data_IF_609392790587
#
_entry.id   IF_609392790587
#
_cell.length_a   1.000
_cell.length_b   1.000
_cell.length_c   1.000
_cell.angle_alpha   90.00
_cell.angle_beta   90.00
_cell.angle_gamma   90.00
#
_symmetry.space_group_name_H-M   'P 1'
#
loop_
_entity.id
_entity.type
_entity.pdbx_description
1 polymer ?
#
# COMPACT_ATOMS: atom_id res chain seq x y z
N UNK A 1 -26.66 -22.32 -13.16
CA UNK A 1 -24.96 -22.27 -11.97
C UNK A 1 -23.97 -22.41 -12.71
N UNK A 2 -23.36 -22.69 -14.41
CA UNK A 2 -22.16 -22.52 -14.51
C UNK A 2 -22.06 -21.00 -14.76
N UNK A 3 -22.62 -19.73 -14.51
CA UNK A 3 -22.07 -18.78 -14.59
C UNK A 3 -21.78 -18.41 -13.34
N UNK A 4 -22.03 -19.02 -12.54
CA UNK A 4 -21.63 -18.75 -10.77
C UNK A 4 -20.19 -19.24 -10.90
N UNK A 5 -19.73 -20.43 -11.13
CA UNK A 5 -18.86 -21.23 -11.05
C UNK A 5 -17.73 -20.76 -11.76
N UNK A 6 -18.28 -19.92 -13.21
CA UNK A 6 -17.10 -19.03 -13.67
C UNK A 6 -16.58 -17.68 -13.54
N UNK A 7 -18.00 -17.54 -12.69
CA UNK A 7 -17.52 -15.78 -12.43
C UNK A 7 -17.01 -15.85 -10.63
N UNK A 8 -17.09 -16.66 -9.77
CA UNK A 8 -16.65 -17.30 -8.93
C UNK A 8 -15.20 -17.54 -8.67
N UNK A 9 -14.64 -18.57 -10.04
CA UNK A 9 -13.09 -19.09 -9.81
C UNK A 9 -12.51 -17.86 -10.50
N UNK A 10 -13.17 -16.32 -11.49
CA UNK A 10 -12.63 -15.75 -11.70
C UNK A 10 -12.25 -14.48 -10.76
N UNK A 11 -13.27 -14.43 -9.95
CA UNK A 11 -13.22 -13.41 -8.70
C UNK A 11 -11.96 -14.26 -7.44
N UNK A 12 -11.72 -15.37 -7.43
CA UNK A 12 -10.90 -15.82 -6.40
C UNK A 12 -9.74 -15.37 -7.76
N UNK A 13 -9.67 -16.11 -8.82
CA UNK A 13 -7.90 -16.35 -9.11
C UNK A 13 -7.78 -14.30 -9.06
N UNK A 14 -8.36 -13.32 -9.68
CA UNK A 14 -8.35 -11.96 -9.81
C UNK A 14 -7.78 -11.70 -8.24
N UNK A 15 -8.61 -12.20 -7.11
CA UNK A 15 -8.26 -11.65 -5.83
C UNK A 15 -6.74 -11.82 -5.11
N UNK A 16 -6.65 -13.35 -5.77
CA UNK A 16 -5.10 -13.83 -5.25
C UNK A 16 -4.17 -13.54 -5.78
N UNK A 17 -4.14 -13.24 -7.16
CA UNK A 17 -3.57 -12.83 -8.32
C UNK A 17 -3.12 -11.07 -7.96
N UNK A 18 -4.06 -10.73 -6.97
CA UNK A 18 -3.59 -9.40 -6.90
C UNK A 18 -2.63 -9.45 -5.35
N UNK A 19 -3.13 -9.96 -4.63
CA UNK A 19 -2.39 -10.33 -3.32
C UNK A 19 -1.36 -10.81 -3.17
N UNK A 20 -1.36 -12.08 -3.70
CA UNK A 20 -0.04 -13.17 -3.66
C UNK A 20 0.74 -12.38 -4.37
N UNK A 21 0.82 -12.29 -5.83
CA UNK A 21 1.23 -11.84 -6.64
C UNK A 21 2.01 -10.53 -6.76
N UNK A 22 1.12 -9.93 -6.95
CA UNK A 22 1.50 -8.12 -6.95
C UNK A 22 1.94 -7.39 -5.85
N UNK A 23 1.30 -7.72 -4.52
CA UNK A 23 1.65 -7.14 -3.47
C UNK A 23 2.64 -7.97 -2.64
N UNK A 24 2.23 -9.05 -2.71
CA UNK A 24 3.27 -10.46 -1.49
C UNK A 24 4.61 -10.22 -2.83
N UNK A 25 4.62 -10.64 -4.27
CA UNK A 25 5.43 -10.76 -5.08
C UNK A 25 6.44 -9.61 -5.64
N UNK A 26 5.54 -8.82 -6.16
CA UNK A 26 6.37 -7.46 -7.42
C UNK A 26 6.68 -6.94 -6.46
N UNK A 27 5.69 -6.50 -5.20
CA UNK A 27 6.35 -5.41 -4.28
C UNK A 27 7.31 -5.80 -3.60
N UNK A 28 8.05 -6.76 -3.31
CA UNK A 28 9.40 -7.13 -2.79
C UNK A 28 10.32 -7.41 -4.08
N UNK A 29 9.93 -7.29 -5.63
CA UNK A 29 10.72 -7.08 -6.22
C UNK A 29 11.11 -6.06 -6.61
N UNK A 30 10.02 -5.08 -7.34
CA UNK A 30 10.33 -4.03 -8.21
C UNK A 30 9.70 -2.47 -7.24
N UNK A 31 10.67 -1.73 -7.72
CA UNK A 31 9.66 -0.61 -6.72
C UNK A 31 10.50 0.45 -6.54
N UNK A 32 9.53 1.55 -6.08
CA UNK A 32 10.24 2.46 -4.70
C UNK A 32 10.11 2.53 -3.68
N UNK A 33 11.44 2.32 -3.12
CA UNK A 33 12.03 2.32 -1.73
C UNK A 33 12.15 3.77 -0.86
N UNK A 34 11.29 4.40 -0.31
CA UNK A 34 11.55 5.90 0.48
C UNK A 34 11.98 5.75 1.94
N UNK A 35 11.87 4.86 2.63
CA UNK A 35 11.56 4.56 3.77
C UNK A 35 13.08 3.34 4.14
N UNK A 36 13.65 3.78 5.50
CA UNK A 36 14.66 2.95 6.10
C UNK A 36 13.73 1.16 6.60
N UNK A 37 13.52 0.51 5.80
CA UNK A 37 13.13 -0.51 6.55
C UNK A 37 13.85 -1.78 6.75
N UNK A 38 13.39 -2.60 7.13
CA UNK A 38 14.81 -4.28 7.61
C UNK A 38 14.58 -4.82 6.32
N UNK A 39 13.33 -5.09 5.44
CA UNK A 39 13.40 -5.78 4.17
C UNK A 39 13.12 -5.26 3.12
N UNK A 40 12.55 -6.10 1.61
CA UNK A 40 13.05 -5.92 0.43
C UNK A 40 11.99 -5.11 -0.34
N UNK A 41 10.78 -4.42 0.46
CA UNK A 41 9.78 -4.28 0.55
C UNK A 41 9.92 -2.65 -0.86
N UNK A 42 8.79 -2.60 -1.55
CA UNK A 42 8.75 -1.49 -2.49
C UNK A 42 7.48 -1.02 -2.86
N UNK A 43 7.49 0.31 -3.69
CA UNK A 43 6.11 0.39 -3.18
C UNK A 43 5.80 1.02 -5.52
N UNK A 44 4.84 0.38 -5.56
CA UNK A 44 4.24 0.39 -7.24
C UNK A 44 2.85 1.57 -6.99
N UNK A 45 3.26 2.57 -7.14
CA UNK A 45 1.96 3.67 -6.78
C UNK A 45 1.07 3.56 -8.18
N UNK A 46 1.44 3.46 -9.23
CA UNK A 46 0.49 3.15 -10.14
C UNK A 46 -0.28 2.11 -9.91
N UNK A 47 0.00 1.06 -9.28
CA UNK A 47 -1.05 0.09 -9.07
C UNK A 47 -2.01 0.61 -7.95
N UNK A 48 -1.78 1.70 -7.23
CA UNK A 48 -2.01 1.87 -5.91
C UNK A 48 -3.46 2.29 -6.07
N UNK A 49 -4.27 2.59 -7.06
CA UNK A 49 -5.52 3.14 -7.44
C UNK A 49 -6.50 1.66 -7.19
N UNK A 50 -5.93 0.68 -8.25
CA UNK A 50 -6.57 -0.79 -8.52
C UNK A 50 -6.36 -1.57 -7.22
N UNK A 51 -5.63 -1.91 -7.22
CA UNK A 51 -5.38 -2.49 -5.33
C UNK A 51 -5.92 -1.78 -4.26
N UNK A 52 -6.51 -0.73 -4.29
CA UNK A 52 -7.22 -0.03 -3.32
C UNK A 52 -5.60 0.50 -2.19
N UNK A 53 -4.65 1.33 -2.35
CA UNK A 53 -3.87 1.15 -1.57
C UNK A 53 -2.88 0.31 -1.33
N UNK A 54 -2.95 -0.95 -1.64
CA UNK A 54 -2.31 -1.99 -0.91
C UNK A 54 -0.59 -2.26 -1.94
N UNK A 55 -0.89 -1.50 -2.89
CA UNK A 55 0.75 -1.62 -3.40
C UNK A 55 1.50 -0.48 -3.13
N UNK A 56 1.57 0.38 -2.03
CA UNK A 56 2.31 1.49 -1.21
C UNK A 56 2.53 0.92 0.16
N UNK A 57 3.37 -0.71 -0.81
CA UNK A 57 3.63 -1.76 0.59
C UNK A 57 4.74 -1.30 1.38
N UNK A 58 5.35 -0.63 0.60
CA UNK A 58 7.12 -0.23 1.25
C UNK A 58 6.21 0.73 2.47
N UNK A 59 5.85 1.60 2.14
CA UNK A 59 5.36 3.00 3.47
C UNK A 59 4.29 1.80 4.33
N UNK A 60 3.59 0.63 4.19
CA UNK A 60 3.06 0.25 4.87
C UNK A 60 3.88 -0.28 6.04
N UNK A 61 5.05 -1.50 5.65
CA UNK A 61 5.92 -1.54 6.10
C UNK A 61 6.63 -0.67 6.98
N UNK A 62 7.16 0.27 6.48
CA UNK A 62 7.32 1.72 7.48
C UNK A 62 6.79 2.26 8.45
N UNK A 63 5.19 1.98 8.27
CA UNK A 63 4.80 2.72 9.02
C UNK A 63 3.18 1.57 9.47
N UNK A 64 3.30 0.59 10.30
CA UNK A 64 2.77 -0.46 10.10
C UNK A 64 1.24 -0.13 11.01
N UNK A 65 1.27 0.60 11.85
CA UNK A 65 0.35 1.36 12.54
C UNK A 65 -0.76 2.63 12.28
N UNK A 66 0.07 2.68 10.80
CA UNK A 66 -0.95 3.63 10.42
C UNK A 66 -1.83 3.19 9.22
N UNK A 67 -3.14 4.11 9.15
CA UNK A 67 -4.31 2.87 8.83
C UNK A 67 -4.06 3.44 7.22
N UNK A 68 -3.44 4.47 6.48
CA UNK A 68 -3.45 4.69 5.39
C UNK A 68 -2.20 4.35 4.71
N UNK A 69 -1.61 4.02 3.58
CA UNK A 69 0.00 3.78 3.49
C UNK A 69 0.24 5.38 2.80
N UNK A 70 -0.69 5.68 2.16
CA UNK A 70 -0.25 7.02 1.53
C UNK A 70 0.38 7.61 2.43
N UNK A 71 1.13 8.33 2.20
CA UNK A 71 2.53 8.81 2.73
C UNK A 71 2.60 10.47 1.95
N UNK A 72 2.98 10.45 0.88
CA UNK A 72 3.07 11.34 0.25
C UNK A 72 1.98 12.04 -0.50
N UNK A 73 2.18 12.41 -1.95
CA UNK A 73 1.00 12.83 -2.92
C UNK A 73 0.86 11.05 -4.07
N UNK A 74 0.41 10.21 -2.84
CA UNK A 74 0.33 8.92 -3.41
C UNK A 74 -1.25 8.87 -3.89
N UNK A 75 -2.47 7.80 -4.53
CA UNK A 75 -3.36 7.84 -4.40
C UNK A 75 -3.93 6.42 -3.21
N UNK A 76 -4.43 6.73 -2.38
CA UNK A 76 -5.10 5.67 -1.69
C UNK A 76 -6.50 5.56 -1.01
N UNK A 77 -7.48 4.70 -2.26
CA UNK A 77 -8.94 4.70 -2.52
C UNK A 77 -9.40 4.57 -0.94
N UNK A 78 -8.34 3.66 -0.70
CA UNK A 78 -9.41 3.47 1.34
C UNK A 78 -9.30 4.38 2.48
N UNK A 79 -8.05 5.09 1.91
CA UNK A 79 -8.21 6.57 2.91
C UNK A 79 -9.25 6.77 2.97
N UNK A 80 -9.82 7.56 1.36
CA UNK A 80 -11.24 7.83 1.42
C UNK A 80 -12.41 7.42 2.38
N UNK A 81 -12.69 5.96 1.89
CA UNK A 81 -13.47 5.21 2.48
C UNK A 81 -13.59 5.22 4.08
N UNK A 82 -11.69 5.37 4.68
CA UNK A 82 -12.02 5.43 6.04
C UNK A 82 -12.75 6.57 6.71
N UNK A 83 -12.41 8.08 5.93
CA UNK A 83 -12.69 9.09 5.90
C UNK A 83 -14.07 8.97 6.09
N UNK A 84 -15.03 8.21 5.04
CA UNK A 84 -16.56 8.76 5.22
C UNK A 84 -16.93 7.87 6.26
N UNK A 85 -16.30 6.66 6.52
CA UNK A 85 -16.39 5.71 8.22
C UNK A 85 -16.54 6.67 9.34
N UNK A 86 -15.02 7.23 9.25
CA UNK A 86 -15.34 8.11 10.67
C UNK A 86 -16.20 9.77 10.45
N UNK A 87 -16.33 10.10 9.34
CA UNK A 87 -17.84 10.93 9.24
C UNK A 87 -18.43 10.59 9.53
N UNK A 88 -19.26 9.47 9.61
CA UNK A 88 -20.48 8.84 10.21
C UNK A 88 -20.17 7.91 11.62
N UNK A 89 -19.20 8.19 12.28
CA UNK A 89 -19.06 8.16 13.28
C UNK A 89 -19.05 6.98 13.97
N UNK A 90 -18.70 5.88 12.73
CA UNK A 90 -18.15 4.31 12.79
C UNK A 90 -16.96 4.06 13.14
N UNK A 91 -15.81 5.22 13.28
CA UNK A 91 -14.94 4.33 13.55
C UNK A 91 -13.89 5.85 13.86
N UNK A 92 -12.86 5.74 14.89
CA UNK A 92 -12.19 6.35 15.27
C UNK A 92 -10.67 6.52 14.78
N UNK A 93 -10.38 7.13 13.56
CA UNK A 93 -9.05 6.87 12.77
C UNK A 93 -7.77 7.61 13.71
N UNK A 94 -6.62 7.22 13.98
CA UNK A 94 -5.48 7.62 14.84
C UNK A 94 -4.71 8.11 13.79
N UNK A 95 -4.21 9.47 14.32
CA UNK A 95 -3.42 10.38 13.44
C UNK A 95 -2.33 9.36 12.59
N UNK A 96 -1.76 9.90 11.35
CA UNK A 96 -0.53 9.58 10.56
C UNK A 96 0.59 9.60 11.26
N UNK A 97 1.59 9.04 10.69
CA UNK A 97 3.09 9.65 11.27
C UNK A 97 3.43 11.17 11.21
N UNK A 98 4.11 11.19 12.39
CA UNK A 98 4.42 12.95 11.99
C UNK A 98 5.30 13.47 10.81
N UNK A 99 5.91 14.39 10.85
CA UNK A 99 6.84 15.00 10.17
C UNK A 99 7.79 14.22 10.24
N UNK A 100 8.77 14.21 11.38
CA UNK A 100 9.51 14.15 12.17
C UNK A 100 9.84 12.72 12.30
N UNK A 101 8.76 11.83 12.22
CA UNK A 101 8.62 10.54 12.34
C UNK A 101 9.16 9.40 10.67
N UNK A 102 8.58 10.75 9.67
CA UNK A 102 9.26 10.11 8.42
C UNK A 102 10.36 11.21 7.81
N UNK A 103 10.56 11.80 8.36
CA UNK A 103 11.70 12.19 7.81
C UNK A 103 13.10 11.43 8.30
N UNK A 104 12.89 11.51 10.30
CA UNK A 104 13.87 10.27 10.32
C UNK A 104 13.91 8.46 9.65
N UNK A 105 12.42 8.29 9.07
CA UNK A 105 12.77 6.83 8.49
C UNK A 105 13.21 7.22 6.81
N UNK A 106 13.29 8.85 6.56
CA UNK A 106 13.47 8.96 4.98
C UNK A 106 14.98 8.86 4.62
N UNK A 107 15.11 7.83 3.97
CA UNK A 107 16.14 7.30 2.87
C UNK A 107 17.09 8.61 2.48
N UNK A 108 18.09 8.96 2.61
CA UNK A 108 18.66 10.21 1.56
C UNK A 108 18.52 10.22 0.35
N UNK A 109 18.42 11.02 -0.75
CA UNK A 109 18.21 10.77 -2.03
C UNK A 109 19.06 9.99 -2.90
N UNK A 110 20.55 9.75 -2.22
CA UNK A 110 21.58 9.65 -2.91
C UNK A 110 21.76 7.79 -3.21
N UNK A 111 20.79 7.54 -2.08
CA UNK A 111 20.80 5.79 -1.83
C UNK A 111 19.60 5.37 -2.66
N UNK A 112 18.35 6.10 -3.31
CA UNK A 112 17.89 5.71 -4.51
C UNK A 112 18.01 5.28 -5.50
N UNK A 113 18.74 5.96 -6.02
CA UNK A 113 19.46 5.55 -7.23
C UNK A 113 20.26 4.38 -7.96
N UNK A 114 20.92 4.23 -6.78
CA UNK A 114 21.66 2.81 -6.85
C UNK A 114 20.46 1.51 -6.87
N UNK A 115 19.30 1.61 -6.50
CA UNK A 115 18.66 0.50 -6.64
C UNK A 115 17.79 -0.03 -7.84
N UNK A 116 18.01 1.27 -9.11
CA UNK A 116 17.46 0.85 -10.12
C UNK A 116 18.58 0.36 -11.60
#
# INVERSE_FOLDING_TARGET
>A
MKWFAYFGALRVFIGYFFTEFVVNGLCHAVGSAKFRTGGASTNLPFLSPLTLGATLHHNHHAFPRVLSPAIDREIDPMKRFYWLLQRLGIIVIAPGPTSDQIQEKRISIDRCIKKL
#
